data_IF_385883737880
#
_entry.id   IF_385883737880
#
_cell.length_a   1.000
_cell.length_b   1.000
_cell.length_c   1.000
_cell.angle_alpha   90.00
_cell.angle_beta   90.00
_cell.angle_gamma   90.00
#
_symmetry.space_group_name_H-M   'P 1'
#
loop_
_entity.id
_entity.type
_entity.pdbx_description
1 polymer ?
#
# COMPACT_ATOMS: atom_id res chain seq x y z
N UNK A 1 -0.75 -6.66 1.98
CA UNK A 1 0.46 -6.00 1.05
C UNK A 1 0.80 -4.60 1.20
N UNK A 2 2.04 -4.31 1.02
CA UNK A 2 2.44 -2.88 0.75
C UNK A 2 1.86 -2.24 -0.25
N UNK A 3 1.12 -0.74 0.34
CA UNK A 3 0.52 -0.02 -0.79
C UNK A 3 1.18 0.12 -2.28
N UNK A 4 2.46 0.19 -2.59
CA UNK A 4 3.56 -0.04 -3.36
C UNK A 4 3.11 -1.14 -4.48
N UNK A 5 2.81 -2.28 -4.11
CA UNK A 5 2.66 -3.61 -4.91
C UNK A 5 1.24 -4.05 -5.47
N UNK A 6 0.34 -2.48 -5.12
CA UNK A 6 -1.23 -2.64 -5.90
C UNK A 6 -0.86 -2.52 -7.12
N UNK A 7 -2.02 -2.71 -8.36
CA UNK A 7 -2.31 -2.76 -9.35
C UNK A 7 -3.24 -1.26 -9.34
N UNK A 8 -2.65 -0.18 -9.58
CA UNK A 8 -3.11 1.08 -9.84
C UNK A 8 -4.23 1.75 -10.76
N UNK A 9 -4.07 0.34 -11.80
CA UNK A 9 -4.49 0.61 -13.26
C UNK A 9 -5.84 0.03 -13.46
N UNK A 10 -5.94 -0.94 -11.73
CA UNK A 10 -7.48 -1.56 -11.81
C UNK A 10 -8.31 -0.62 -10.54
N UNK A 11 -7.49 0.18 -10.08
CA UNK A 11 -7.86 0.59 -8.54
C UNK A 11 -8.17 -0.03 -7.70
N UNK A 12 -6.92 -1.32 -7.35
CA UNK A 12 -6.71 -2.02 -5.92
C UNK A 12 -6.36 -0.88 -5.06
N UNK A 13 -6.79 -0.86 -4.63
CA UNK A 13 -6.81 -0.39 -3.02
C UNK A 13 -6.12 -1.03 -1.76
N UNK A 14 -6.09 -2.29 -1.84
CA UNK A 14 -5.77 -3.65 -1.08
C UNK A 14 -5.69 -4.82 -1.16
N UNK A 15 -4.50 -6.23 -1.40
CA UNK A 15 -4.57 -7.34 -1.84
C UNK A 15 -4.31 -8.47 -0.05
N UNK A 16 -5.44 -9.16 0.23
CA UNK A 16 -5.07 -9.93 1.07
C UNK A 16 -4.40 -11.45 0.54
N UNK A 17 -4.18 -12.29 0.93
CA UNK A 17 -3.08 -13.47 1.22
C UNK A 17 -4.14 -14.89 1.53
N UNK A 18 -5.20 -15.18 1.14
CA UNK A 18 -5.96 -16.48 1.86
C UNK A 18 -5.34 -17.97 1.67
N UNK A 19 -4.68 -18.34 2.31
CA UNK A 19 -4.32 -19.99 3.00
C UNK A 19 -5.55 -20.52 2.26
N UNK A 20 -5.70 -21.47 1.27
CA UNK A 20 -6.32 -22.82 1.31
C UNK A 20 -5.43 -23.90 1.63
N UNK A 21 -5.38 -24.00 2.67
CA UNK A 21 -4.78 -25.11 3.46
C UNK A 21 -4.82 -26.59 3.16
N UNK A 22 -6.37 -27.40 2.89
CA UNK A 22 -6.20 -28.41 2.32
C UNK A 22 -5.56 -28.51 1.01
N UNK A 23 -5.15 -27.13 0.32
CA UNK A 23 -4.67 -27.36 -1.49
C UNK A 23 -3.52 -26.79 -1.29
N UNK A 24 -2.74 -26.81 0.06
CA UNK A 24 -1.35 -26.06 0.22
C UNK A 24 -1.26 -25.24 -0.50
N UNK A 25 -1.90 -24.12 -1.07
CA UNK A 25 -2.47 -22.51 -1.57
C UNK A 25 -2.03 -21.61 -0.87
N UNK A 26 -1.58 -20.83 -1.76
CA UNK A 26 -2.23 -19.18 -1.49
C UNK A 26 -2.39 -18.42 -2.37
N UNK A 27 -4.34 -17.76 -2.49
CA UNK A 27 -4.83 -17.05 -3.26
C UNK A 27 -4.56 -15.83 -3.07
N UNK A 28 -3.88 -14.74 -3.75
CA UNK A 28 -4.11 -13.42 -4.04
C UNK A 28 -6.14 -12.99 -4.06
N UNK A 29 -5.95 -12.25 -2.71
CA UNK A 29 -7.64 -11.69 -3.12
C UNK A 29 -7.61 -10.29 -3.18
N UNK A 30 -7.92 -9.57 -4.15
CA UNK A 30 -7.92 -7.64 -3.89
C UNK A 30 -9.29 -7.55 -3.98
N UNK A 31 -9.33 -6.26 -3.61
CA UNK A 31 -10.03 -4.82 -3.02
C UNK A 31 -10.58 -3.93 -4.11
N UNK A 32 -10.95 -3.90 -5.18
CA UNK A 32 -10.92 -3.04 -5.85
C UNK A 32 -11.92 -2.18 -5.82
N UNK A 33 -11.93 -1.10 -5.73
CA UNK A 33 -12.86 0.49 -6.24
C UNK A 33 -13.35 0.50 -6.77
N UNK A 34 -14.51 0.16 -7.70
CA UNK A 34 -15.29 0.35 -8.93
C UNK A 34 -15.44 1.99 -9.46
N UNK A 35 -14.58 2.19 -10.68
CA UNK A 35 -14.26 3.41 -11.47
C UNK A 35 -14.78 3.46 -12.56
N UNK A 36 -15.47 4.63 -13.48
CA UNK A 36 -15.73 4.42 -14.80
C UNK A 36 -14.70 4.33 -15.51
N UNK A 37 -13.21 5.27 -15.14
CA UNK A 37 -11.96 4.85 -16.29
C UNK A 37 -10.91 4.35 -15.09
N UNK A 38 -10.83 2.67 -14.99
CA UNK A 38 -9.76 2.46 -13.61
C UNK A 38 -8.76 2.93 -14.29
N UNK A 39 -8.24 2.73 -15.86
CA UNK A 39 -6.86 2.67 -16.41
C UNK A 39 -6.34 4.21 -16.48
N UNK A 40 -7.09 5.27 -15.76
CA UNK A 40 -6.63 6.27 -15.30
C UNK A 40 -5.89 6.42 -13.53
N UNK A 41 -5.25 6.72 -13.18
CA UNK A 41 -4.61 7.21 -11.79
C UNK A 41 -5.44 8.08 -11.12
N UNK A 42 -5.96 7.68 -9.79
CA UNK A 42 -6.87 8.15 -8.94
C UNK A 42 -6.57 8.75 -7.82
N UNK A 43 -5.99 9.78 -7.60
CA UNK A 43 -5.34 10.39 -6.33
C UNK A 43 -6.32 10.05 -5.34
N UNK A 44 -7.08 10.58 -5.14
CA UNK A 44 -7.83 9.93 -4.01
C UNK A 44 -8.05 8.50 -3.22
N UNK A 45 -7.62 7.56 -4.27
CA UNK A 45 -7.67 6.47 -3.58
C UNK A 45 -6.29 5.89 -3.12
N UNK A 46 -5.48 6.55 -3.43
CA UNK A 46 -3.93 6.77 -3.02
C UNK A 46 -3.50 7.85 -2.06
N UNK A 47 -3.63 8.02 -0.85
CA UNK A 47 -3.29 8.89 -0.13
C UNK A 47 -2.27 8.55 0.40
N UNK A 48 -1.26 9.63 1.06
CA UNK A 48 0.06 9.48 1.43
C UNK A 48 -0.44 7.85 2.50
N UNK A 49 1.13 7.38 2.67
CA UNK A 49 0.94 5.90 3.14
C UNK A 49 2.27 6.00 3.87
N UNK A 50 2.28 4.68 4.41
CA UNK A 50 3.55 4.47 5.63
C UNK A 50 4.77 4.15 4.01
N UNK A 51 6.12 4.75 4.12
CA UNK A 51 7.12 4.82 3.50
C UNK A 51 7.59 3.27 3.75
N UNK A 52 8.77 3.12 3.06
CA UNK A 52 10.09 1.40 3.81
C UNK A 52 10.60 2.49 4.69
N UNK A 53 10.60 3.54 5.06
CA UNK A 53 12.18 3.79 5.87
C UNK A 53 11.21 4.45 6.87
N UNK A 54 11.92 3.84 8.45
CA UNK A 54 11.69 4.25 9.36
C UNK A 54 11.79 5.93 9.75
N UNK A 55 10.18 6.24 10.37
CA UNK A 55 10.41 7.53 11.18
C UNK A 55 11.57 8.11 11.56
N UNK A 56 11.77 7.55 12.31
CA UNK A 56 12.86 7.87 13.89
C UNK A 56 13.69 6.46 13.98
N UNK A 57 14.93 6.89 14.38
CA UNK A 57 15.62 5.55 15.08
C UNK A 57 15.03 4.96 16.61
N UNK A 58 15.16 3.70 17.10
CA UNK A 58 15.39 3.52 18.46
C UNK A 58 15.27 4.58 19.70
N UNK A 59 16.75 5.03 19.57
CA UNK A 59 17.03 5.84 20.83
C UNK A 59 15.48 6.91 20.52
N UNK A 60 15.45 7.80 18.99
CA UNK A 60 14.72 8.82 19.65
C UNK A 60 13.33 8.08 19.64
N UNK A 61 12.59 7.30 19.53
CA UNK A 61 11.44 6.43 20.12
C UNK A 61 11.48 6.63 21.72
N UNK A 62 13.19 6.00 22.22
CA UNK A 62 12.99 6.27 23.50
C UNK A 62 13.28 7.23 24.26
N UNK A 63 13.37 8.19 23.38
CA UNK A 63 13.37 9.77 23.85
C UNK A 63 12.43 10.36 24.41
N UNK A 64 11.30 9.62 23.62
CA UNK A 64 9.88 10.00 23.91
C UNK A 64 9.08 10.73 22.41
N UNK A 65 10.11 11.15 21.31
CA UNK A 65 10.04 11.49 20.03
C UNK A 65 8.76 10.56 19.53
N UNK A 66 7.87 11.32 18.90
CA UNK A 66 6.43 10.71 18.22
C UNK A 66 6.77 11.05 16.65
N UNK A 67 6.93 10.64 15.82
CA UNK A 67 6.84 10.99 14.27
C UNK A 67 6.20 9.98 13.32
N UNK A 68 5.53 10.50 12.23
CA UNK A 68 5.32 9.57 11.09
C UNK A 68 5.79 10.49 9.84
N UNK A 69 6.27 9.15 8.72
CA UNK A 69 6.77 9.03 7.89
C UNK A 69 5.81 8.64 7.08
N UNK A 70 5.40 9.49 6.06
CA UNK A 70 4.10 8.95 5.05
C UNK A 70 5.33 9.74 3.40
N UNK A 71 4.85 8.54 2.23
CA UNK A 71 4.70 8.56 1.50
C UNK A 71 4.11 8.34 0.17
N UNK A 72 4.89 9.67 -1.13
CA UNK A 72 3.46 9.45 -1.84
C UNK A 72 3.77 8.16 -2.73
N UNK A 73 2.36 7.40 -3.42
CA UNK A 73 2.42 6.36 -4.40
C UNK A 73 2.07 6.26 -5.57
N UNK A 74 2.48 7.91 -6.37
CA UNK A 74 2.22 8.42 -7.74
C UNK A 74 2.91 7.31 -8.62
N UNK A 75 2.05 6.94 -9.88
CA UNK A 75 3.05 6.17 -10.48
C UNK A 75 4.35 6.72 -11.51
N UNK A 76 3.97 7.98 -11.27
CA UNK A 76 5.39 8.92 -12.00
C UNK A 76 6.36 9.18 -10.65
N UNK A 77 6.29 9.16 -9.82
CA UNK A 77 7.15 9.53 -8.62
C UNK A 77 8.13 8.07 -8.43
N UNK A 78 8.03 7.69 -9.37
CA UNK A 78 9.22 5.95 -9.14
C UNK A 78 10.13 6.11 -10.32
N UNK A 79 10.69 6.92 -10.91
CA UNK A 79 11.47 7.33 -12.23
C UNK A 79 12.63 8.39 -11.33
#
# INVERSE_FOLDING_TARGET
MPKRGLDVNVCEIFRFYRLIAVKGLVEPLSMIVPRKKSALFHEDLYPMTAGNRAAMTAQEWLAGINRVRLANYHPSATR
#
